data_IF_258072160802
#
_entry.id   IF_258072160802
#
_cell.length_a   1.000
_cell.length_b   1.000
_cell.length_c   1.000
_cell.angle_alpha   90.00
_cell.angle_beta   90.00
_cell.angle_gamma   90.00
#
_symmetry.space_group_name_H-M   'P 1'
#
loop_
_entity.id
_entity.type
_entity.pdbx_description
1 polymer ?
#
# COMPACT_ATOMS: atom_id res chain seq x y z
N UNK A 1 -19.39 -62.87 47.93
CA UNK A 1 -18.53 -62.01 47.40
C UNK A 1 -18.68 -61.80 46.24
N UNK A 2 -19.29 -60.95 45.18
CA UNK A 2 -20.22 -60.19 44.30
C UNK A 2 -19.79 -59.25 44.03
N UNK A 3 -18.68 -58.74 43.08
CA UNK A 3 -17.88 -57.26 42.54
C UNK A 3 -17.51 -57.57 41.47
N UNK A 4 -17.50 -56.23 40.89
CA UNK A 4 -17.11 -56.68 39.41
C UNK A 4 -17.72 -56.68 38.77
N UNK A 5 -18.49 -55.83 37.55
CA UNK A 5 -19.09 -55.84 36.13
C UNK A 5 -19.82 -54.64 36.23
N UNK A 6 -19.16 -53.12 36.72
CA UNK A 6 -19.88 -51.86 36.64
C UNK A 6 -18.60 -51.42 35.72
N UNK A 7 -17.67 -51.80 35.35
CA UNK A 7 -16.51 -50.48 34.86
C UNK A 7 -16.62 -50.68 33.04
N UNK A 8 -17.50 -51.32 32.59
CA UNK A 8 -17.28 -51.28 30.96
C UNK A 8 -18.54 -50.66 30.06
N UNK A 9 -19.28 -49.65 30.77
CA UNK A 9 -20.20 -48.87 30.34
C UNK A 9 -19.91 -47.77 30.41
N UNK A 10 -19.11 -47.45 31.02
CA UNK A 10 -18.63 -45.70 31.16
C UNK A 10 -17.91 -44.95 29.91
N UNK A 11 -17.01 -46.63 29.70
CA UNK A 11 -15.70 -46.22 28.36
C UNK A 11 -16.65 -45.59 27.02
N UNK A 12 -17.32 -46.47 26.57
CA UNK A 12 -18.18 -45.76 25.33
C UNK A 12 -18.93 -44.84 25.29
N UNK A 13 -19.59 -44.18 26.85
CA UNK A 13 -20.18 -43.19 26.60
C UNK A 13 -19.27 -41.83 26.39
N UNK A 14 -17.77 -41.98 27.18
CA UNK A 14 -17.02 -41.14 27.63
C UNK A 14 -16.60 -40.83 26.10
N UNK A 15 -16.16 -41.71 24.86
CA UNK A 15 -15.72 -41.93 24.24
C UNK A 15 -16.87 -41.04 22.73
N UNK A 16 -17.58 -41.15 23.15
CA UNK A 16 -19.18 -40.76 22.15
C UNK A 16 -19.20 -38.98 22.64
N UNK A 17 -19.13 -38.78 23.73
CA UNK A 17 -19.02 -37.56 23.90
C UNK A 17 -17.44 -36.64 23.49
N UNK A 18 -16.74 -37.47 23.67
CA UNK A 18 -15.03 -36.63 23.21
C UNK A 18 -15.01 -36.10 21.47
N UNK A 19 -16.09 -37.41 20.98
CA UNK A 19 -16.55 -36.84 19.48
C UNK A 19 -17.51 -35.66 19.15
N UNK A 20 -18.50 -35.72 20.07
CA UNK A 20 -19.08 -34.69 20.07
C UNK A 20 -18.40 -33.18 20.58
N UNK A 21 -18.04 -33.16 21.31
CA UNK A 21 -17.10 -32.16 21.13
C UNK A 21 -15.95 -31.44 20.40
N UNK A 22 -15.28 -32.71 19.29
CA UNK A 22 -14.69 -32.62 18.39
C UNK A 22 -15.53 -31.89 16.88
N UNK A 23 -16.65 -31.91 17.12
CA UNK A 23 -17.41 -32.21 15.49
C UNK A 23 -18.35 -31.09 15.50
N UNK A 24 -18.18 -30.21 16.69
CA UNK A 24 -18.90 -28.88 16.00
C UNK A 24 -17.93 -27.55 16.55
N UNK A 25 -17.14 -27.09 15.65
CA UNK A 25 -16.99 -26.57 14.70
C UNK A 25 -17.59 -26.14 13.47
N UNK A 26 -18.57 -25.12 13.63
CA UNK A 26 -19.09 -24.76 12.19
C UNK A 26 -18.51 -23.50 12.39
N UNK A 27 -17.96 -24.12 10.93
CA UNK A 27 -16.95 -23.00 10.36
C UNK A 27 -17.82 -21.84 9.56
N UNK A 28 -18.15 -20.56 10.61
CA UNK A 28 -19.11 -19.67 10.22
C UNK A 28 -18.00 -18.96 9.27
N UNK A 29 -17.94 -19.27 7.94
CA UNK A 29 -17.50 -17.99 7.07
C UNK A 29 -17.77 -16.54 7.15
N UNK A 30 -16.66 -16.05 8.15
CA UNK A 30 -16.48 -15.47 8.51
C UNK A 30 -15.50 -14.88 7.49
N UNK A 31 -15.60 -13.91 6.54
CA UNK A 31 -14.80 -13.10 5.43
C UNK A 31 -13.65 -12.85 6.57
N UNK A 32 -12.59 -13.61 6.05
CA UNK A 32 -10.86 -13.80 6.90
C UNK A 32 -10.64 -12.23 6.83
N UNK A 33 -10.48 -11.50 7.82
CA UNK A 33 -10.11 -10.57 7.95
C UNK A 33 -8.47 -10.45 8.92
N UNK A 34 -7.70 -9.65 8.31
CA UNK A 34 -6.29 -9.65 8.93
C UNK A 34 -5.81 -8.11 8.91
N UNK A 35 -5.08 -7.70 9.64
CA UNK A 35 -4.30 -6.56 10.12
C UNK A 35 -3.04 -6.29 9.89
N UNK A 36 -3.03 -4.87 9.27
CA UNK A 36 -1.49 -4.38 9.17
C UNK A 36 -1.35 -3.04 9.96
N UNK A 37 -0.91 -3.09 10.78
CA UNK A 37 -1.13 -2.46 12.01
C UNK A 37 -2.21 -1.63 12.08
N UNK A 38 -2.94 -0.71 11.92
CA UNK A 38 -3.80 -0.19 12.17
C UNK A 38 -5.47 -0.15 10.31
N UNK A 39 -4.63 -0.85 9.28
CA UNK A 39 -5.21 -0.89 8.28
C UNK A 39 -6.13 -2.54 8.32
N UNK A 40 -7.17 -2.80 8.30
CA UNK A 40 -7.65 -4.19 8.21
C UNK A 40 -7.56 -4.39 6.35
N UNK A 41 -7.00 -5.87 6.30
CA UNK A 41 -6.97 -6.31 4.89
C UNK A 41 -7.94 -7.60 4.93
N UNK A 42 -8.68 -7.23 4.16
CA UNK A 42 -9.87 -8.13 3.61
C UNK A 42 -9.75 -8.39 2.05
N UNK A 43 -9.83 -9.57 1.40
CA UNK A 43 -10.32 -9.90 0.36
C UNK A 43 -10.34 -9.17 -0.85
N UNK A 44 -9.72 -8.43 -1.60
CA UNK A 44 -9.20 -9.31 -2.33
C UNK A 44 -7.29 -9.79 -2.02
N UNK A 45 -7.17 -8.72 -1.21
CA UNK A 45 -5.47 -9.07 -0.96
C UNK A 45 -5.05 -9.69 -0.09
N UNK A 46 -6.31 -9.94 1.04
CA UNK A 46 -6.26 -11.26 2.15
C UNK A 46 -6.70 -12.26 1.67
N UNK A 47 -6.40 -13.71 1.28
CA UNK A 47 -7.38 -14.84 1.38
C UNK A 47 -6.57 -16.25 1.93
N UNK A 48 -6.92 -16.37 2.98
CA UNK A 48 -5.72 -17.31 3.84
C UNK A 48 -6.71 -18.60 3.57
N UNK A 49 -7.49 -19.18 3.09
CA UNK A 49 -8.10 -20.39 2.29
C UNK A 49 -8.76 -20.30 1.17
N UNK A 50 -8.63 -19.28 0.25
CA UNK A 50 -8.77 -20.06 -0.85
C UNK A 50 -7.63 -20.55 -1.28
N UNK A 51 -7.92 -21.93 -2.46
CA UNK A 51 -7.46 -22.46 -3.53
C UNK A 51 -7.01 -21.51 -4.26
N UNK A 52 -7.67 -20.49 -4.64
CA UNK A 52 -7.59 -19.41 -5.56
C UNK A 52 -6.83 -17.87 -4.59
N UNK A 53 -5.40 -17.93 -5.21
CA UNK A 53 -4.97 -16.59 -4.51
C UNK A 53 -5.16 -15.89 -5.31
N UNK A 54 -5.97 -14.68 -4.95
CA UNK A 54 -6.29 -13.21 -5.87
C UNK A 54 -4.77 -12.82 -6.12
N UNK A 55 -4.50 -12.64 -7.18
CA UNK A 55 -3.08 -12.09 -7.77
C UNK A 55 -3.25 -10.31 -7.06
N UNK A 56 -4.02 -9.72 -6.88
CA UNK A 56 -3.88 -8.91 -5.94
C UNK A 56 -3.37 -8.45 -4.36
N UNK A 57 -3.06 -10.25 -3.88
CA UNK A 57 -2.38 -10.02 -2.63
C UNK A 57 -0.93 -9.76 -2.93
N UNK A 58 -0.35 -9.80 -4.23
CA UNK A 58 0.55 -9.41 -4.53
C UNK A 58 1.56 -7.85 -4.33
N UNK A 59 0.30 -7.42 -4.24
CA UNK A 59 0.53 -5.70 -5.09
C UNK A 59 0.52 -5.26 -3.47
N UNK A 60 0.34 -5.74 -2.38
CA UNK A 60 0.68 -5.32 -0.84
C UNK A 60 1.70 -5.81 -0.43
N UNK A 61 2.32 -5.45 0.72
CA UNK A 61 3.49 -6.04 1.51
C UNK A 61 2.97 -5.23 2.93
N UNK A 62 2.90 -6.13 3.99
CA UNK A 62 2.75 -5.70 5.37
C UNK A 62 4.44 -6.12 5.99
N UNK A 63 5.30 -4.79 6.36
CA UNK A 63 6.32 -4.94 7.05
C UNK A 63 6.15 -4.04 8.50
N UNK A 64 6.29 -4.50 9.59
CA UNK A 64 6.74 -3.39 10.72
C UNK A 64 5.76 -3.30 11.21
N UNK A 65 4.65 -3.78 10.98
CA UNK A 65 2.84 -3.00 11.18
C UNK A 65 2.70 -1.98 10.36
N UNK A 66 3.33 -1.74 9.10
CA UNK A 66 3.41 -0.59 8.00
C UNK A 66 2.47 -1.75 6.32
N UNK A 67 1.93 -0.95 6.01
CA UNK A 67 1.02 -1.42 4.95
C UNK A 67 1.83 -0.70 3.53
N UNK A 68 2.19 -1.36 2.54
CA UNK A 68 3.03 -0.51 1.78
C UNK A 68 2.23 -1.45 0.11
N UNK A 69 1.88 -0.67 -0.71
CA UNK A 69 2.00 -0.62 -2.23
C UNK A 69 3.09 -1.17 -3.21
N UNK A 70 3.39 -2.12 -3.59
CA UNK A 70 3.98 -2.85 -4.18
C UNK A 70 4.40 -2.58 -5.78
N UNK A 71 5.03 -1.79 -6.55
CA UNK A 71 5.43 -1.62 -7.77
C UNK A 71 6.62 -1.73 -8.10
N UNK A 72 6.87 -1.70 -9.56
CA UNK A 72 8.51 -2.03 -9.80
C UNK A 72 9.13 -0.54 -10.24
N UNK A 73 8.53 0.81 -9.45
CA UNK A 73 9.22 1.60 -9.05
C UNK A 73 10.04 1.82 -7.39
N UNK A 74 9.11 0.80 -7.00
CA UNK A 74 9.28 0.96 -5.18
C UNK A 74 8.14 0.04 -4.10
N UNK A 75 8.04 0.61 -2.75
CA UNK A 75 7.30 0.50 -1.97
C UNK A 75 6.55 1.76 -1.87
N UNK A 76 5.48 1.61 -1.92
CA UNK A 76 4.94 2.84 -1.62
C UNK A 76 4.18 2.95 0.07
N UNK A 77 4.20 3.55 0.90
CA UNK A 77 3.43 3.48 2.37
C UNK A 77 1.64 3.92 1.75
N UNK A 78 0.49 2.65 2.63
CA UNK A 78 -0.38 3.07 2.10
C UNK A 78 -1.46 3.83 3.67
N UNK A 79 -2.14 4.45 3.25
CA UNK A 79 -2.67 5.48 4.48
C UNK A 79 -4.17 4.40 4.73
N UNK A 80 -4.82 4.35 3.99
CA UNK A 80 -6.01 3.47 3.70
C UNK A 80 -6.96 2.60 2.46
N UNK A 81 -7.71 1.88 3.02
CA UNK A 81 -8.40 0.98 1.87
C UNK A 81 -9.41 1.35 2.07
N UNK A 82 -10.44 1.39 1.08
CA UNK A 82 -11.79 1.90 1.15
C UNK A 82 -12.12 0.68 -0.09
N UNK A 83 -12.91 -0.24 1.00
CA UNK A 83 -13.21 -2.07 0.00
C UNK A 83 -14.86 -1.16 -0.58
N UNK A 84 -15.61 -0.79 -0.05
CA UNK A 84 -16.86 -0.39 -0.95
C UNK A 84 -16.67 0.53 -2.22
N UNK A 85 -15.66 1.54 -1.87
CA UNK A 85 -15.11 2.30 -3.79
C UNK A 85 -14.33 1.43 -4.54
N UNK A 86 -13.62 0.19 -3.37
CA UNK A 86 -12.47 -0.70 -4.15
C UNK A 86 -11.38 0.18 -4.46
N UNK A 87 -10.85 1.21 -3.64
CA UNK A 87 -9.79 1.77 -3.75
C UNK A 87 -8.89 1.77 -2.26
N UNK A 88 -7.53 1.97 -3.15
CA UNK A 88 -6.69 2.25 -1.79
C UNK A 88 -5.84 3.45 -2.37
N UNK A 89 -5.62 4.01 -1.05
CA UNK A 89 -4.79 5.40 -1.02
C UNK A 89 -3.37 5.04 -0.49
N UNK A 90 -2.58 5.75 -1.18
CA UNK A 90 -1.04 6.22 -1.21
C UNK A 90 -0.38 7.30 -0.36
N UNK A 91 0.20 7.16 1.04
CA UNK A 91 0.53 8.54 1.99
C UNK A 91 1.47 8.79 0.94
N UNK A 92 1.76 10.44 0.93
CA UNK A 92 2.91 11.30 0.36
C UNK A 92 3.57 12.02 1.32
N UNK A 93 4.66 12.72 1.06
CA UNK A 93 5.50 13.67 1.50
C UNK A 93 4.34 14.91 1.22
N UNK A 94 3.90 15.82 1.87
CA UNK A 94 3.70 17.25 1.87
C UNK A 94 4.72 17.93 1.22
N UNK A 95 4.68 18.45 0.22
CA UNK A 95 5.81 19.19 -0.68
C UNK A 95 6.99 18.88 -1.29
N UNK A 96 6.75 17.73 -1.90
CA UNK A 96 7.75 16.89 -2.36
C UNK A 96 8.62 17.71 -3.64
N UNK A 97 9.74 17.76 -3.73
CA UNK A 97 10.76 18.62 -4.91
C UNK A 97 9.91 18.12 -6.00
N UNK A 98 9.83 18.87 -6.95
CA UNK A 98 9.97 18.48 -8.14
C UNK A 98 10.71 17.28 -9.17
N UNK A 99 12.11 17.37 -8.27
CA UNK A 99 13.32 16.68 -8.86
C UNK A 99 12.72 15.06 -8.83
N UNK A 100 11.76 14.66 -7.77
CA UNK A 100 10.91 13.30 -7.49
C UNK A 100 10.17 13.14 -7.67
N UNK A 101 9.06 13.96 -8.76
CA UNK A 101 8.18 13.62 -9.32
C UNK A 101 7.75 11.85 -10.06
N UNK A 102 6.40 11.63 -9.40
CA UNK A 102 6.28 10.08 -9.62
C UNK A 102 4.61 10.80 -10.22
N UNK A 103 4.71 10.35 -11.46
CA UNK A 103 3.25 10.91 -11.87
C UNK A 103 1.95 9.57 -11.22
N UNK A 104 0.73 10.14 -10.67
CA UNK A 104 0.05 9.45 -10.61
C UNK A 104 -0.57 8.28 -11.10
N UNK A 105 -0.10 8.54 -12.50
CA UNK A 105 -0.92 7.66 -13.64
C UNK A 105 0.27 6.96 -13.99
N UNK A 106 1.28 7.07 -13.45
CA UNK A 106 2.33 5.64 -13.76
C UNK A 106 1.58 5.05 -12.17
N UNK A 107 2.02 5.17 -10.98
CA UNK A 107 1.48 4.35 -10.29
C UNK A 107 0.08 3.44 -10.70
N UNK A 108 -1.06 4.19 -10.76
CA UNK A 108 -2.28 3.52 -11.56
C UNK A 108 -2.11 2.81 -12.38
N UNK A 109 -0.71 2.94 -13.35
CA UNK A 109 -0.42 1.98 -14.21
C UNK A 109 -0.97 0.63 -14.90
N UNK A 110 -1.85 -0.09 -15.37
CA UNK A 110 -2.48 -1.06 -15.30
C UNK A 110 -3.60 -1.66 -14.77
N UNK A 111 -4.12 -0.28 -14.18
CA UNK A 111 -5.40 -1.04 -13.34
C UNK A 111 -6.69 0.18 -13.58
N UNK A 112 -7.70 0.17 -13.52
CA UNK A 112 -9.11 0.82 -13.97
C UNK A 112 -8.33 2.68 -13.08
N UNK A 113 -9.30 3.42 -13.78
CA UNK A 113 -9.18 4.83 -13.37
C UNK A 113 -9.87 4.79 -11.57
N UNK A 114 -9.68 5.63 -10.56
CA UNK A 114 -10.69 5.49 -9.54
C UNK A 114 -11.60 6.37 -10.09
N UNK A 115 -12.46 6.08 -9.40
CA UNK A 115 -14.06 6.60 -9.17
C UNK A 115 -14.17 8.22 -9.31
N UNK A 116 -12.81 8.61 -8.26
CA UNK A 116 -12.65 10.13 -8.34
C UNK A 116 -10.94 10.41 -8.70
N UNK A 117 -10.89 11.04 -9.72
CA UNK A 117 -10.01 11.43 -10.19
C UNK A 117 -8.84 11.96 -8.54
N UNK A 118 -7.58 12.06 -9.22
CA UNK A 118 -6.56 12.40 -8.64
C UNK A 118 -5.84 13.84 -9.20
N UNK A 119 -5.52 14.69 -8.37
CA UNK A 119 -4.90 15.58 -8.54
C UNK A 119 -3.62 16.31 -8.37
N UNK A 120 -3.21 17.11 -8.99
CA UNK A 120 -1.50 17.81 -8.49
C UNK A 120 -1.84 19.09 -7.98
N UNK A 121 -1.23 19.05 -6.90
CA UNK A 121 -1.10 21.02 -6.22
C UNK A 121 0.42 21.10 -6.58
N UNK A 122 0.43 21.99 -7.78
CA UNK A 122 1.94 22.57 -7.96
C UNK A 122 2.25 23.39 -7.13
N UNK A 123 3.55 23.99 -6.97
CA UNK A 123 3.73 24.99 -5.96
C UNK A 123 4.92 25.66 -6.24
N UNK A 124 5.14 27.23 -6.00
CA UNK A 124 5.84 28.01 -6.58
C UNK A 124 6.37 28.08 -7.77
N UNK A 125 5.53 27.88 -8.88
CA UNK A 125 6.01 27.84 -10.12
C UNK A 125 6.13 29.37 -10.83
N UNK A 126 7.29 29.30 -11.64
CA UNK A 126 7.18 30.57 -12.43
C UNK A 126 6.24 30.59 -13.57
N UNK A 127 5.51 31.71 -13.70
CA UNK A 127 4.41 32.29 -14.68
C UNK A 127 5.13 31.81 -16.17
N UNK A 128 5.39 30.59 -16.58
CA UNK A 128 5.79 30.10 -17.81
C UNK A 128 4.94 30.96 -18.97
N UNK A 129 5.19 31.33 -20.10
CA UNK A 129 4.26 32.17 -20.66
C UNK A 129 3.64 31.05 -21.28
N UNK A 130 3.78 29.34 -21.12
CA UNK A 130 3.44 28.68 -21.42
C UNK A 130 1.72 28.37 -21.28
N UNK A 131 0.58 27.91 -22.31
CA UNK A 131 -0.72 28.01 -22.36
C UNK A 131 -1.01 27.36 -20.81
N UNK A 132 -1.23 28.06 -19.74
CA UNK A 132 -1.51 27.01 -18.70
C UNK A 132 -2.91 26.46 -18.84
N UNK A 133 -3.02 25.10 -18.10
CA UNK A 133 -3.85 24.23 -18.63
C UNK A 133 -5.24 24.76 -18.01
N UNK A 134 -6.42 24.96 -19.09
CA UNK A 134 -7.80 25.78 -17.94
C UNK A 134 -8.31 25.20 -17.25
N UNK A 135 -7.98 23.84 -16.64
CA UNK A 135 -8.58 23.45 -15.17
C UNK A 135 -7.57 23.72 -13.91
N UNK A 136 -6.85 25.09 -13.95
CA UNK A 136 -5.84 25.22 -13.02
C UNK A 136 -6.65 26.22 -11.98
N UNK A 137 -6.45 26.04 -10.57
CA UNK A 137 -7.61 26.83 -9.87
C UNK A 137 -6.54 27.17 -8.65
N UNK A 138 -6.32 28.72 -8.16
CA UNK A 138 -5.71 29.34 -7.19
C UNK A 138 -6.01 28.50 -5.94
N UNK A 139 -4.70 28.37 -4.87
CA UNK A 139 -4.96 27.37 -3.63
C UNK A 139 -4.90 28.17 -2.54
N UNK A 140 -5.58 29.36 -2.67
CA UNK A 140 -5.49 30.51 -1.10
C UNK A 140 -5.55 29.72 0.21
N UNK A 141 -6.51 28.77 0.18
CA UNK A 141 -7.36 28.11 1.39
C UNK A 141 -6.64 27.09 1.62
N UNK A 142 -5.96 26.28 0.95
CA UNK A 142 -5.22 25.33 1.05
C UNK A 142 -3.73 25.24 1.91
N UNK A 143 -3.39 24.33 2.65
CA UNK A 143 -2.29 24.52 3.42
C UNK A 143 -1.55 23.34 3.25
N UNK A 144 -0.99 22.78 2.36
CA UNK A 144 -0.45 21.35 1.29
C UNK A 144 0.38 21.27 2.53
N UNK A 145 1.41 21.78 2.78
CA UNK A 145 2.42 21.86 3.89
C UNK A 145 2.47 21.82 4.92
N UNK A 146 1.48 22.13 5.50
CA UNK A 146 1.44 22.53 7.31
C UNK A 146 1.94 21.37 7.81
N UNK A 147 1.77 19.90 7.39
CA UNK A 147 2.50 18.97 8.18
C UNK A 147 4.22 19.18 8.10
N UNK A 148 4.76 19.59 7.20
CA UNK A 148 6.06 20.15 7.03
C UNK A 148 6.57 21.37 7.97
N UNK A 149 5.57 22.00 7.80
CA UNK A 149 6.03 23.17 9.02
C UNK A 149 5.83 23.11 10.02
N UNK A 150 5.62 21.88 10.44
CA UNK A 150 5.94 21.64 12.01
C UNK A 150 7.19 20.72 12.67
N UNK A 151 7.68 20.14 11.56
CA UNK A 151 9.09 19.65 11.48
C UNK A 151 10.42 20.45 11.35
N UNK A 152 10.16 21.48 10.65
CA UNK A 152 11.49 22.52 10.27
C UNK A 152 11.01 23.83 11.06
N UNK A 153 11.72 24.23 11.69
CA UNK A 153 12.13 25.26 12.64
C UNK A 153 11.58 26.71 11.30
N UNK A 154 12.29 26.33 10.53
CA UNK A 154 11.96 27.45 9.41
C UNK A 154 10.41 27.21 8.90
N UNK A 155 9.88 28.35 9.14
CA UNK A 155 8.39 29.04 8.78
C UNK A 155 9.04 28.80 7.14
N UNK A 156 8.48 27.06 6.53
CA UNK A 156 8.44 27.16 5.18
C UNK A 156 7.26 28.45 4.91
N UNK A 157 8.47 29.87 4.19
CA UNK A 157 6.75 31.02 3.40
C UNK A 157 5.80 30.02 2.65
N UNK A 158 4.67 30.93 2.96
CA UNK A 158 3.35 30.42 2.56
C UNK A 158 3.83 30.37 0.70
N UNK A 159 3.58 29.19 0.21
CA UNK A 159 3.79 28.96 -1.13
C UNK A 159 3.38 30.36 -2.00
N UNK A 160 4.53 31.01 -2.51
CA UNK A 160 4.14 32.49 -3.32
C UNK A 160 3.43 32.18 -4.45
N UNK A 161 3.07 30.98 -5.09
CA UNK A 161 2.06 30.33 -6.09
C UNK A 161 1.58 29.31 -6.07
N UNK A 162 0.16 28.69 -6.07
CA UNK A 162 -0.45 27.58 -6.44
C UNK A 162 -1.32 27.03 -6.82
N UNK A 163 -0.87 25.82 -7.60
CA UNK A 163 -2.06 26.13 -8.58
C UNK A 163 -2.73 24.46 -8.19
N UNK A 164 -4.05 23.75 -8.45
CA UNK A 164 -4.24 22.64 -8.49
C UNK A 164 -4.53 22.19 -9.77
N UNK A 165 -4.42 20.84 -10.06
CA UNK A 165 -4.01 20.91 -11.66
C UNK A 165 -5.50 19.21 -11.87
N UNK A 166 -6.52 18.94 -12.48
CA UNK A 166 -6.71 17.15 -12.36
C UNK A 166 -6.19 16.70 -12.91
N UNK A 167 -5.80 15.35 -12.73
CA UNK A 167 -4.65 14.54 -13.85
C UNK A 167 -5.22 14.07 -15.08
N UNK A 168 -6.84 14.11 -15.19
CA UNK A 168 -7.50 13.67 -15.98
C UNK A 168 -7.27 15.06 -17.87
N UNK A 169 -6.45 15.83 -17.18
CA UNK A 169 -6.42 16.97 -18.32
C UNK A 169 -4.63 17.63 -18.66
N UNK A 170 -4.04 16.66 -17.65
CA UNK A 170 -2.79 16.40 -18.05
C UNK A 170 -2.27 15.50 -18.84
N UNK A 171 -1.06 15.65 -20.10
CA UNK A 171 -0.78 14.82 -21.08
C UNK A 171 -0.06 14.28 -19.92
N UNK A 172 0.40 12.55 -20.43
CA UNK A 172 0.95 11.31 -19.48
C UNK A 172 2.10 11.33 -19.40
N UNK A 173 2.75 12.41 -20.06
CA UNK A 173 4.20 12.64 -20.03
C UNK A 173 4.49 14.04 -19.05
N UNK A 174 3.28 14.94 -19.13
CA UNK A 174 3.79 15.80 -17.94
C UNK A 174 4.33 15.80 -16.90
N UNK A 175 5.41 16.99 -16.40
CA UNK A 175 6.37 16.58 -15.50
C UNK A 175 5.86 18.36 -14.80
N UNK A 176 6.14 18.76 -13.77
CA UNK A 176 6.11 19.72 -12.54
C UNK A 176 7.19 20.77 -13.06
N UNK A 177 8.56 20.69 -13.53
CA UNK A 177 9.46 20.92 -14.29
C UNK A 177 9.37 21.66 -15.48
N UNK A 178 8.16 21.17 -16.17
CA UNK A 178 7.70 21.96 -17.56
C UNK A 178 6.82 23.07 -17.34
N UNK A 179 6.23 23.06 -16.26
CA UNK A 179 5.82 24.62 -15.52
C UNK A 179 6.82 25.31 -14.58
N UNK A 180 8.07 25.00 -14.59
CA UNK A 180 9.28 25.52 -13.33
C UNK A 180 8.20 25.60 -12.21
N UNK A 181 7.94 24.94 -11.48
CA UNK A 181 7.20 24.20 -10.41
C UNK A 181 8.18 23.65 -9.83
N UNK A 182 8.88 24.59 -8.63
CA UNK A 182 9.82 24.06 -7.68
C UNK A 182 9.57 22.97 -6.65
N UNK A 183 7.77 22.55 -6.40
CA UNK A 183 7.35 21.54 -5.15
C UNK A 183 6.35 21.49 -6.18
N UNK A 184 5.95 19.92 -5.54
CA UNK A 184 4.36 19.54 -6.27
C UNK A 184 3.73 18.78 -4.75
N UNK A 185 2.35 18.76 -4.60
CA UNK A 185 2.03 17.36 -3.45
C UNK A 185 1.02 16.82 -4.43
N UNK A 186 0.81 15.41 -4.48
CA UNK A 186 -0.43 15.01 -5.03
C UNK A 186 -1.65 14.76 -3.96
N UNK A 187 -2.80 15.04 -4.35
CA UNK A 187 -3.88 14.72 -3.72
C UNK A 187 -4.93 14.68 -4.51
N UNK A 188 -6.15 14.11 -3.96
CA UNK A 188 -7.60 13.47 -4.20
C UNK A 188 -8.41 13.78 -3.87
N UNK A 189 -9.94 14.44 -4.07
CA UNK A 189 -11.08 15.00 -4.19
C UNK A 189 -11.43 13.50 -3.44
N UNK A 190 -12.14 14.22 -1.53
CA UNK A 190 -12.88 13.81 -1.07
C UNK A 190 -14.67 13.00 -1.50
N UNK A 191 -15.41 14.49 -1.94
CA UNK A 191 -16.20 13.87 -2.84
C UNK A 191 -16.49 15.35 -3.78
N UNK A 192 -17.66 14.80 -4.81
CA UNK A 192 -17.62 15.56 -5.82
C UNK A 192 -18.67 16.77 -5.61
N UNK A 193 -19.77 16.28 -4.38
CA UNK A 193 -20.49 17.70 -4.22
C UNK A 193 -19.88 18.82 -3.43
N UNK A 194 -18.71 18.52 -2.55
CA UNK A 194 -17.67 19.35 -2.16
C UNK A 194 -16.92 20.22 -3.13
N UNK A 195 -17.83 21.66 -4.11
CA UNK A 195 -17.39 22.75 -4.46
C UNK A 195 -16.48 23.55 -4.12
N UNK A 196 -16.35 23.29 -2.66
CA UNK A 196 -15.10 23.88 -1.90
C UNK A 196 -13.87 23.31 -2.05
N UNK A 197 -12.71 24.03 -1.67
CA UNK A 197 -11.30 23.66 -1.63
C UNK A 197 -11.01 23.31 -0.05
N UNK A 198 -11.81 22.46 0.71
CA UNK A 198 -11.87 21.72 1.62
C UNK A 198 -12.47 20.44 1.16
N UNK A 199 -12.23 20.18 0.75
CA UNK A 199 -12.73 18.54 -0.59
C UNK A 199 -11.51 18.01 -0.71
N UNK A 200 -10.34 18.45 -0.97
CA UNK A 200 -8.90 17.92 -1.17
C UNK A 200 -8.23 17.50 0.43
N UNK A 201 -7.41 15.58 -0.05
CA UNK A 201 -6.81 15.30 0.40
C UNK A 201 -5.24 14.99 0.45
N UNK A 202 -4.56 15.07 1.03
CA UNK A 202 -3.10 14.62 0.68
C UNK A 202 -3.10 13.14 0.55
N UNK A 203 -2.52 12.68 -0.78
CA UNK A 203 -3.09 11.13 -1.02
C UNK A 203 -2.64 11.19 -2.48
N UNK A 204 -2.48 9.79 -3.59
CA UNK A 204 -2.98 8.95 -4.34
C UNK A 204 -4.15 7.91 -4.16
N UNK A 205 -5.03 8.33 -5.11
CA UNK A 205 -5.75 6.53 -4.71
C UNK A 205 -5.62 5.60 -6.23
N UNK A 206 -5.28 4.69 -6.06
CA UNK A 206 -5.57 3.36 -6.90
C UNK A 206 -6.77 2.83 -6.83
N UNK A 207 -7.11 2.26 -7.89
CA UNK A 207 -8.35 1.65 -8.13
C UNK A 207 -7.70 -0.39 -8.07
N UNK A 208 -8.31 -0.79 -7.47
CA UNK A 208 -8.32 -2.12 -7.40
C UNK A 208 -9.61 -3.17 -8.34
N UNK A 209 -10.59 -2.41 -8.41
CA UNK A 209 -11.44 -3.04 -9.33
C UNK A 209 -11.49 -3.56 -10.41
N UNK A 210 -11.14 -4.40 -10.44
CA UNK A 210 -10.65 -5.31 -11.60
C UNK A 210 -11.86 -6.17 -11.98
N UNK A 211 -12.65 -6.18 -13.06
CA UNK A 211 -14.11 -6.47 -13.14
C UNK A 211 -13.45 -8.09 -13.53
N UNK A 212 -14.13 -9.12 -12.91
CA UNK A 212 -14.84 -10.72 -12.89
C UNK A 212 -14.58 -11.13 -14.34
N UNK A 213 -15.03 -10.36 -15.57
CA UNK A 213 -14.62 -10.88 -16.91
C UNK A 213 -13.65 -10.38 -17.78
N UNK A 214 -12.74 -9.96 -17.55
CA UNK A 214 -11.82 -9.18 -18.20
C UNK A 214 -10.61 -10.66 -18.24
N UNK A 215 -10.69 -10.41 -19.16
CA UNK A 215 -9.20 -11.99 -19.54
C UNK A 215 -8.11 -11.96 -18.82
N UNK A 216 -7.10 -12.52 -18.44
CA UNK A 216 -6.06 -12.86 -17.51
C UNK A 216 -5.82 -11.37 -17.29
N UNK A 217 -5.26 -10.74 -16.74
CA UNK A 217 -5.02 -9.35 -16.35
C UNK A 217 -3.88 -8.96 -17.38
N UNK A 218 -2.79 -10.00 -17.12
CA UNK A 218 -0.99 -9.87 -17.26
C UNK A 218 -0.84 -10.41 -18.97
N UNK A 219 -2.44 -10.86 -19.78
CA UNK A 219 -2.25 -10.58 -20.99
C UNK A 219 -1.73 -9.97 -22.20
N UNK A 220 -1.97 -8.37 -21.33
CA UNK A 220 -1.23 -7.57 -22.29
C UNK A 220 0.42 -7.18 -22.17
N UNK A 221 1.05 -7.79 -20.64
CA UNK A 221 2.05 -7.82 -20.44
C UNK A 221 3.11 -9.18 -20.84
N UNK A 222 2.05 -9.83 -21.91
CA UNK A 222 2.96 -10.76 -22.36
C UNK A 222 3.16 -10.69 -23.85
N UNK A 223 2.60 -9.72 -24.30
CA UNK A 223 2.63 -9.47 -25.55
C UNK A 223 4.08 -9.10 -25.79
N UNK A 224 4.87 -9.26 -26.89
CA UNK A 224 5.95 -9.11 -27.37
C UNK A 224 6.57 -7.70 -27.60
N UNK A 225 5.65 -6.57 -27.49
CA UNK A 225 5.86 -4.88 -27.46
C UNK A 225 4.56 -4.52 -26.33
N UNK A 226 4.18 -5.45 -25.63
CA UNK A 226 3.28 -5.28 -24.82
C UNK A 226 3.81 -4.29 -23.36
N UNK A 227 2.82 -3.51 -23.03
CA UNK A 227 3.02 -2.27 -21.55
C UNK A 227 2.04 -2.60 -20.47
N UNK A 228 3.26 -3.65 -19.20
CA UNK A 228 2.78 -3.69 -18.37
C UNK A 228 3.42 -2.33 -17.69
N UNK A 229 1.99 -1.78 -17.38
CA UNK A 229 2.59 -0.54 -16.22
C UNK A 229 2.91 -0.79 -14.85
N UNK A 230 3.74 0.07 -14.59
CA UNK A 230 4.34 -0.42 -13.15
C UNK A 230 3.36 -0.62 -11.91
N UNK A 231 2.14 -0.81 -11.88
CA UNK A 231 1.89 -0.97 -10.29
C UNK A 231 1.25 -2.68 -11.29
N UNK A 232 0.53 -2.98 -12.27
CA UNK A 232 0.50 -4.28 -12.56
C UNK A 232 1.78 -4.96 -12.52
N UNK A 233 2.79 -4.65 -12.99
CA UNK A 233 4.04 -5.34 -13.74
C UNK A 233 4.13 -6.59 -12.39
N UNK A 234 3.75 -6.12 -10.73
CA UNK A 234 4.27 -7.00 -9.61
C UNK A 234 3.14 -8.08 -9.50
N UNK A 235 2.48 -8.20 -10.05
CA UNK A 235 1.50 -9.09 -10.67
C UNK A 235 1.86 -10.50 -11.42
N UNK A 236 2.20 -9.74 -12.43
CA UNK A 236 2.59 -10.39 -14.31
C UNK A 236 3.96 -10.93 -13.87
N UNK A 237 5.03 -9.96 -13.48
CA UNK A 237 6.66 -10.28 -13.40
C UNK A 237 6.98 -10.25 -12.17
N UNK A 238 6.49 -10.86 -10.98
CA UNK A 238 7.23 -11.02 -9.77
C UNK A 238 8.38 -10.88 -9.43
N UNK A 239 8.84 -11.23 -9.96
CA UNK A 239 10.70 -11.26 -10.03
C UNK A 239 11.06 -9.47 -10.15
N UNK A 240 10.77 -8.91 -11.06
CA UNK A 240 10.58 -7.44 -11.22
C UNK A 240 10.60 -6.54 -10.48
N UNK A 241 9.84 -6.70 -9.11
CA UNK A 241 9.58 -6.04 -8.22
C UNK A 241 10.04 -6.49 -6.78
N UNK A 242 11.14 -6.87 -6.82
CA UNK A 242 12.33 -7.23 -5.75
C UNK A 242 12.29 -5.58 -4.57
N UNK A 243 12.00 -6.33 -3.68
CA UNK A 243 11.75 -5.08 -2.57
C UNK A 243 12.87 -4.16 -2.44
N UNK A 244 12.83 -3.18 -3.30
CA UNK A 244 13.82 -1.90 -3.35
C UNK A 244 13.28 -1.04 -1.68
N UNK A 245 13.92 -1.00 -0.76
CA UNK A 245 13.75 0.25 0.63
C UNK A 245 14.17 1.30 -0.59
N UNK A 246 13.34 2.47 -0.48
CA UNK A 246 14.04 4.03 -0.09
C UNK A 246 14.19 3.85 1.47
N UNK A 247 15.59 3.54 2.00
CA UNK A 247 15.86 4.17 3.33
C UNK A 247 16.45 5.56 3.69
N UNK A 248 15.68 6.01 3.29
CA UNK A 248 15.79 7.15 4.02
C UNK A 248 15.81 8.05 5.36
N UNK A 249 16.68 6.61 5.79
CA UNK A 249 17.18 6.28 7.80
C UNK A 249 18.75 6.18 7.35
N UNK A 250 19.48 6.31 7.14
CA UNK A 250 20.89 5.78 7.27
C UNK A 250 21.20 4.44 7.36
N UNK A 251 21.16 3.24 6.20
CA UNK A 251 22.02 2.61 6.17
C UNK A 251 23.08 2.24 7.00
N UNK A 252 23.09 1.77 8.34
CA UNK A 252 24.24 1.03 8.48
C UNK A 252 24.27 0.01 8.99
N UNK A 253 25.04 -0.89 7.40
CA UNK A 253 24.97 -2.08 7.33
C UNK A 253 25.14 -3.01 8.71
N UNK A 254 24.32 -4.32 8.98
CA UNK A 254 24.13 -5.28 10.33
C UNK A 254 25.89 -5.81 9.87
N UNK A 255 27.03 -5.49 10.19
CA UNK A 255 27.86 -6.57 10.00
C UNK A 255 28.14 -6.97 11.71
N UNK A 256 27.49 -7.70 12.25
CA UNK A 256 27.64 -7.98 13.92
C UNK A 256 27.03 -8.57 14.10
N UNK A 257 26.61 -10.14 13.82
CA UNK A 257 25.91 -10.85 14.60
C UNK A 257 26.19 -12.35 14.16
N UNK A 258 26.82 -12.89 13.40
CA UNK A 258 27.38 -13.94 13.29
C UNK A 258 28.28 -14.68 14.44
N UNK A 259 29.08 -13.65 14.39
CA UNK A 259 30.03 -13.65 15.60
C UNK A 259 29.71 -13.89 16.76
N UNK A 260 28.69 -13.92 17.34
CA UNK A 260 28.18 -13.60 18.85
C UNK A 260 27.62 -15.06 18.51
N UNK A 261 26.80 -15.27 17.68
CA UNK A 261 26.09 -16.85 18.09
C UNK A 261 27.25 -17.92 17.78
N UNK A 262 28.12 -17.91 17.62
CA UNK A 262 29.03 -18.78 17.17
C UNK A 262 29.59 -18.68 18.35
N UNK A 263 29.98 -17.46 18.93
CA UNK A 263 30.72 -17.09 20.19
C UNK A 263 29.91 -18.22 21.46
N UNK A 264 28.62 -17.79 22.03
CA UNK A 264 27.79 -18.50 22.63
C UNK A 264 27.94 -20.30 22.50
N UNK A 265 27.72 -20.34 21.03
CA UNK A 265 27.77 -22.17 20.42
C UNK A 265 28.64 -23.08 21.35
N UNK A 266 30.17 -22.27 21.31
CA UNK A 266 31.46 -22.70 21.82
C UNK A 266 31.32 -22.91 23.37
N UNK A 267 30.89 -21.63 24.19
CA UNK A 267 30.95 -21.63 25.44
C UNK A 267 30.18 -22.76 26.02
N UNK A 268 28.99 -23.21 25.52
CA UNK A 268 28.14 -24.58 25.98
C UNK A 268 28.89 -25.35 25.63
N UNK A 269 29.57 -25.80 24.50
CA UNK A 269 30.61 -27.10 24.29
C UNK A 269 31.82 -27.16 25.26
N UNK A 270 32.02 -26.38 25.86
CA UNK A 270 33.43 -26.02 26.40
C UNK A 270 32.43 -26.44 27.58
N UNK A 271 31.45 -26.29 28.25
CA UNK A 271 30.76 -26.62 29.47
C UNK A 271 30.08 -27.90 29.65
N UNK A 272 29.99 -28.48 28.70
CA UNK A 272 29.35 -30.13 28.23
C UNK A 272 30.41 -30.81 28.27
N UNK A 273 31.49 -30.77 27.83
CA UNK A 273 32.51 -31.50 28.29
C UNK A 273 33.19 -31.83 29.19
N UNK A 274 33.15 -30.78 30.34
CA UNK A 274 33.25 -30.57 31.64
C UNK A 274 32.47 -30.84 33.06
N UNK A 275 31.51 -31.81 32.64
CA UNK A 275 31.00 -32.74 33.50
C UNK A 275 31.34 -34.32 33.23
#
# INVERSE_FOLDING_TARGET
>A
MHTSKKLNFFYPLLLTLINFFFTSSLCQHTASTSFCGKIQIQTPFWSPNSTAKSPLNRMILCRSQKLYFRTSLGLFPVSSINYASKTLTISHSSCSSSRHYISPSLLSAGFPTPPQPNSLLLLNCLNSNSPMPSSMLNCSHLNPCAASAKTQRQKLEAPHSCSLVGLENLDKAFHPKDLNCSHYSQVYRRSLDDEDYKGYELGTRISFDIPDHVPDICNECQKSNGNCGVGLKCICHPQDCRDKVISMAGSTKPVGNVLLSVLSFFVVLVFFFHC
#
